data_IF_853759298544
#
_entry.id   IF_853759298544
#
_cell.length_a   1.000
_cell.length_b   1.000
_cell.length_c   1.000
_cell.angle_alpha   90.00
_cell.angle_beta   90.00
_cell.angle_gamma   90.00
#
_symmetry.space_group_name_H-M   'P 1'
#
loop_
_entity.id
_entity.type
_entity.pdbx_description
1 polymer ?
#
# COMPACT_ATOMS: atom_id res chain seq x y z
N UNK A 1 0.77 -16.10 19.81
CA UNK A 1 0.27 -15.72 18.74
C UNK A 1 -1.35 -15.38 18.21
N UNK A 2 -1.37 -14.06 17.75
CA UNK A 2 -3.23 -13.88 17.92
C UNK A 2 -3.22 -14.64 16.33
N UNK A 3 -4.42 -15.65 16.70
CA UNK A 3 -5.40 -16.24 15.88
C UNK A 3 -6.37 -14.77 15.06
N UNK A 4 -6.04 -14.29 13.78
CA UNK A 4 -6.98 -13.77 13.20
C UNK A 4 -8.11 -14.30 12.82
N UNK A 5 -9.20 -13.60 13.03
CA UNK A 5 -10.89 -14.44 12.35
C UNK A 5 -10.51 -13.47 10.77
N UNK A 6 -12.08 -14.49 9.99
CA UNK A 6 -11.57 -14.34 8.27
C UNK A 6 -12.40 -12.84 8.33
N UNK A 7 -11.93 -12.48 7.72
CA UNK A 7 -12.19 -10.94 6.81
C UNK A 7 -11.33 -9.85 7.30
N UNK A 8 -10.53 -10.27 8.98
CA UNK A 8 -10.14 -8.97 9.92
C UNK A 8 -9.07 -8.27 8.71
N UNK A 9 -9.20 -6.33 9.09
CA UNK A 9 -8.54 -5.67 8.18
C UNK A 9 -6.88 -5.77 9.13
N UNK A 10 -6.15 -5.63 8.45
CA UNK A 10 -4.75 -5.47 8.91
C UNK A 10 -3.83 -4.21 8.16
N UNK A 11 -3.09 -3.64 8.29
CA UNK A 11 -1.99 -2.69 7.87
C UNK A 11 -0.79 -2.80 8.80
N UNK A 12 -0.44 -3.60 7.14
CA UNK A 12 1.09 -4.02 7.35
C UNK A 12 2.23 -3.08 7.02
N UNK A 13 2.99 -3.13 7.70
CA UNK A 13 4.15 -2.03 7.42
C UNK A 13 5.15 -2.60 6.43
N UNK A 14 5.83 -2.05 5.27
CA UNK A 14 6.65 -2.93 4.46
C UNK A 14 7.48 -2.69 5.15
N UNK A 15 8.39 -3.92 4.81
CA UNK A 15 10.01 -4.11 5.09
C UNK A 15 10.95 -2.70 4.23
N UNK A 16 11.13 -3.28 2.77
CA UNK A 16 11.79 -2.09 2.24
C UNK A 16 10.66 -1.04 1.40
N UNK A 17 10.94 -0.08 1.66
CA UNK A 17 9.61 0.74 1.15
C UNK A 17 9.75 0.61 -0.78
N UNK A 18 11.01 1.12 -1.21
CA UNK A 18 11.08 1.11 -2.94
C UNK A 18 10.80 -0.21 -3.95
N UNK A 19 11.26 -1.29 -3.35
CA UNK A 19 10.52 -2.33 -3.78
C UNK A 19 8.50 -2.71 -3.53
N UNK A 20 8.37 -2.63 -2.68
CA UNK A 20 6.75 -2.76 -2.34
C UNK A 20 6.57 -1.52 -3.17
N UNK A 21 6.24 -0.44 -3.64
CA UNK A 21 5.72 0.57 -4.16
C UNK A 21 6.23 0.00 -5.15
N UNK A 22 6.81 -0.17 -5.93
CA UNK A 22 7.14 -0.49 -7.60
C UNK A 22 6.36 -1.68 -7.89
N UNK A 23 5.75 -2.49 -6.72
CA UNK A 23 4.88 -3.92 -6.72
C UNK A 23 3.57 -3.37 -7.32
N UNK A 24 3.43 -2.18 -7.24
CA UNK A 24 1.86 -1.37 -6.93
C UNK A 24 1.69 -0.07 -7.95
N UNK A 25 0.18 -0.08 -8.77
CA UNK A 25 -0.01 0.80 -9.29
C UNK A 25 -0.41 2.19 -8.61
N UNK A 26 -0.48 2.11 -8.18
CA UNK A 26 -1.83 3.39 -7.22
C UNK A 26 -1.29 3.17 -5.61
N UNK A 27 -1.42 4.81 -4.83
CA UNK A 27 -1.30 5.04 -3.70
C UNK A 27 -2.88 5.54 -3.52
N UNK A 28 -3.42 4.89 -2.38
CA UNK A 28 -4.34 5.12 -1.62
C UNK A 28 -3.86 6.45 -0.41
N UNK A 29 -4.01 7.17 -0.43
CA UNK A 29 -4.17 7.89 0.49
C UNK A 29 -5.43 8.34 1.31
N UNK A 30 -5.22 7.81 2.21
CA UNK A 30 -6.29 8.14 3.82
C UNK A 30 -6.06 9.35 4.77
N UNK A 31 -6.95 9.67 4.81
CA UNK A 31 -7.28 10.89 6.19
C UNK A 31 -8.12 10.99 6.86
N UNK A 32 -8.42 11.13 7.97
CA UNK A 32 -9.58 11.19 8.92
C UNK A 32 -10.24 9.68 8.81
N UNK A 33 -9.90 8.26 8.21
CA UNK A 33 -10.74 7.15 7.98
C UNK A 33 -11.12 7.08 6.87
N UNK A 34 -11.18 8.29 5.87
CA UNK A 34 -11.85 8.08 4.41
C UNK A 34 -10.42 8.01 3.11
N UNK A 35 -10.87 7.83 1.75
CA UNK A 35 -9.95 7.88 0.96
C UNK A 35 -9.89 9.10 0.78
N UNK A 36 -9.04 10.02 0.41
CA UNK A 36 -8.55 11.33 0.31
C UNK A 36 -8.01 11.84 -0.83
N UNK A 37 -7.53 10.62 -1.54
CA UNK A 37 -6.95 10.84 -2.65
C UNK A 37 -6.12 9.21 -3.21
N UNK A 38 -6.17 9.33 -4.08
CA UNK A 38 -5.55 8.60 -5.42
C UNK A 38 -4.05 9.17 -6.10
N UNK A 39 -3.25 8.24 -6.11
CA UNK A 39 -1.82 8.85 -6.53
C UNK A 39 -1.17 7.48 -7.57
N UNK A 40 -1.04 8.06 -8.88
CA UNK A 40 -0.34 6.81 -9.73
C UNK A 40 0.89 6.77 -9.41
N UNK A 41 1.57 5.51 -9.23
CA UNK A 41 2.80 5.48 -9.19
C UNK A 41 3.80 5.95 -10.92
N UNK A 42 4.28 6.78 -11.09
CA UNK A 42 4.08 7.13 -12.45
C UNK A 42 5.59 6.44 -12.74
N UNK A 43 6.22 6.27 -12.13
CA UNK A 43 7.38 5.17 -13.03
C UNK A 43 7.52 3.53 -12.29
N UNK A 44 6.49 3.27 -12.18
CA UNK A 44 6.30 1.86 -11.90
C UNK A 44 7.11 1.36 -12.98
N UNK A 45 8.02 -0.16 -12.93
CA UNK A 45 8.95 -0.86 -13.35
C UNK A 45 9.49 -0.10 -14.72
N UNK A 46 10.26 1.17 -13.85
CA UNK A 46 11.14 1.73 -14.66
C UNK A 46 12.47 1.49 -14.07
N UNK A 47 13.03 0.29 -14.99
CA UNK A 47 14.23 -0.24 -14.36
C UNK A 47 15.37 0.07 -15.96
N UNK A 48 15.52 1.25 -16.63
CA UNK A 48 15.95 1.69 -17.51
C UNK A 48 16.78 3.30 -17.07
#
# INVERSE_FOLDING_TARGET
>A
MVAGEINQLLRLVSGPCDPTCNLNDWYVGVRNGTVACLGSVSTRRKVY
#
